data_IF_406935691583
#
_entry.id   IF_406935691583
#
_cell.length_a   1.000
_cell.length_b   1.000
_cell.length_c   1.000
_cell.angle_alpha   90.00
_cell.angle_beta   90.00
_cell.angle_gamma   90.00
#
_symmetry.space_group_name_H-M   'P 1'
#
loop_
_entity.id
_entity.type
_entity.pdbx_description
1 polymer ?
#
# COMPACT_ATOMS: atom_id res chain seq x y z
N UNK A 1 -6.31 -15.64 4.47
CA UNK A 1 -6.61 -13.93 4.47
C UNK A 1 -6.84 -14.01 6.33
N UNK A 2 -6.12 -13.04 6.38
CA UNK A 2 -6.35 -12.42 8.05
C UNK A 2 -7.11 -11.32 8.48
N UNK A 3 -7.33 -10.86 9.78
CA UNK A 3 -8.93 -9.78 9.60
C UNK A 3 -8.58 -8.49 9.23
N UNK A 4 -7.42 -8.16 9.30
CA UNK A 4 -6.57 -6.85 9.29
C UNK A 4 -7.03 -6.52 7.60
N UNK A 5 -6.98 -7.56 6.93
CA UNK A 5 -7.54 -7.51 5.28
C UNK A 5 -8.57 -7.40 4.96
N UNK A 6 -9.53 -8.58 5.66
CA UNK A 6 -10.69 -8.53 5.26
C UNK A 6 -11.86 -7.20 5.92
N UNK A 7 -11.19 -6.82 6.97
CA UNK A 7 -11.54 -5.48 7.68
C UNK A 7 -11.62 -4.29 6.77
N UNK A 8 -10.54 -4.26 5.87
CA UNK A 8 -10.11 -2.93 4.99
C UNK A 8 -10.90 -3.10 4.13
N UNK A 9 -10.98 -4.25 3.16
CA UNK A 9 -11.37 -4.81 2.25
C UNK A 9 -12.94 -4.30 2.29
N UNK A 10 -13.57 -5.06 3.85
CA UNK A 10 -15.07 -4.66 4.22
C UNK A 10 -15.38 -3.38 3.77
N UNK A 11 -14.13 -2.19 4.70
CA UNK A 11 -14.52 -0.88 5.11
C UNK A 11 -14.31 -0.20 3.58
N UNK A 12 -12.99 -0.57 2.89
CA UNK A 12 -12.77 1.07 1.94
C UNK A 12 -12.73 -0.03 0.66
N UNK A 13 -13.08 -1.21 0.45
CA UNK A 13 -13.17 -1.37 -0.97
C UNK A 13 -14.04 -0.84 -1.83
N UNK A 14 -13.38 -1.01 -2.95
CA UNK A 14 -13.57 0.10 -4.10
C UNK A 14 -13.77 1.84 -4.22
N UNK A 15 -13.26 1.82 -3.23
CA UNK A 15 -12.76 3.56 -3.40
C UNK A 15 -11.71 4.18 -4.06
N UNK A 16 -11.90 5.20 -4.88
CA UNK A 16 -11.26 5.42 -6.42
C UNK A 16 -11.24 6.99 -5.66
N UNK A 17 -9.75 7.55 -5.55
CA UNK A 17 -9.41 8.69 -5.37
C UNK A 17 -8.66 9.16 -6.98
N UNK A 18 -8.99 10.60 -7.16
CA UNK A 18 -8.05 11.61 -8.12
C UNK A 18 -7.44 12.44 -8.36
N UNK A 19 -6.32 12.65 -7.03
CA UNK A 19 -5.85 13.34 -6.69
C UNK A 19 -4.92 13.85 -7.78
N UNK A 20 -4.57 15.14 -8.19
CA UNK A 20 -3.51 15.63 -8.92
C UNK A 20 -2.96 16.90 -8.23
N UNK A 21 -1.75 16.72 -9.30
CA UNK A 21 -1.16 18.32 -9.23
C UNK A 21 0.31 17.87 -7.89
N UNK A 22 0.51 19.28 -7.63
CA UNK A 22 1.82 18.79 -6.36
C UNK A 22 0.60 18.73 -4.92
N UNK A 23 1.71 17.57 -4.45
CA UNK A 23 1.79 17.44 -2.68
C UNK A 23 2.65 18.30 -2.05
N UNK A 24 2.49 17.86 -0.50
CA UNK A 24 3.29 18.35 0.34
C UNK A 24 5.21 18.30 -0.44
N UNK A 25 5.34 16.61 -0.59
CA UNK A 25 6.70 16.31 -0.80
C UNK A 25 6.68 15.65 -2.51
N UNK A 26 5.28 15.30 -2.32
CA UNK A 26 5.44 14.34 -4.27
C UNK A 26 4.11 14.86 -4.61
N UNK A 27 3.97 14.64 -6.02
CA UNK A 27 3.25 14.75 -6.71
C UNK A 27 2.07 13.51 -6.26
N UNK A 28 0.94 13.99 -6.01
CA UNK A 28 -0.32 13.40 -5.76
C UNK A 28 -0.82 12.43 -7.01
N UNK A 29 -0.93 11.22 -6.91
CA UNK A 29 -1.40 10.58 -7.62
C UNK A 29 -2.56 9.75 -7.49
N UNK A 30 -3.30 9.36 -8.91
CA UNK A 30 -4.84 8.55 -8.59
C UNK A 30 -4.44 7.07 -7.80
N UNK A 31 -5.71 6.26 -7.06
CA UNK A 31 -5.23 5.46 -6.21
C UNK A 31 -6.28 4.72 -6.05
N UNK A 32 -6.46 3.65 -5.99
CA UNK A 32 -8.07 2.56 -6.23
C UNK A 32 -7.54 1.75 -4.60
N UNK A 33 -8.25 1.52 -3.79
CA UNK A 33 -8.36 0.10 -2.79
C UNK A 33 -9.42 -0.48 -3.68
N UNK A 34 -8.64 -1.63 -4.46
CA UNK A 34 -9.35 -2.83 -4.57
C UNK A 34 -8.37 -3.88 -4.58
N UNK A 35 -8.67 -4.86 -3.81
CA UNK A 35 -8.27 -6.01 -4.25
C UNK A 35 -7.73 -6.89 -5.18
N UNK A 36 -8.79 -6.95 -5.95
CA UNK A 36 -8.52 -7.59 -7.07
C UNK A 36 -7.44 -6.91 -7.86
N UNK A 37 -6.92 -6.01 -7.68
CA UNK A 37 -5.59 -5.52 -8.56
C UNK A 37 -4.29 -5.86 -8.14
N UNK A 38 -4.43 -6.56 -7.33
CA UNK A 38 -3.66 -7.77 -6.59
C UNK A 38 -3.31 -9.28 -7.16
N UNK A 39 -4.25 -9.53 -8.19
CA UNK A 39 -4.50 -11.06 -8.36
C UNK A 39 -3.22 -11.61 -9.12
N UNK A 40 -2.63 -11.05 -9.80
CA UNK A 40 -1.77 -11.28 -10.67
C UNK A 40 -0.15 -11.45 -9.77
N UNK A 41 -0.09 -10.91 -8.74
CA UNK A 41 0.98 -10.27 -8.21
C UNK A 41 1.49 -11.32 -6.82
N UNK A 42 1.18 -12.53 -7.07
CA UNK A 42 0.99 -13.36 -5.39
C UNK A 42 2.98 -13.65 -4.98
N UNK A 43 3.67 -13.40 -6.29
CA UNK A 43 5.12 -13.75 -5.82
C UNK A 43 5.58 -12.57 -5.40
N UNK A 44 5.09 -11.30 -6.09
CA UNK A 44 5.74 -9.88 -5.62
C UNK A 44 5.23 -9.69 -4.04
N UNK A 45 3.90 -9.96 -3.45
CA UNK A 45 3.20 -10.04 -2.46
C UNK A 45 3.85 -11.54 -1.29
N UNK A 46 4.39 -12.26 -1.72
CA UNK A 46 5.48 -13.35 -1.06
C UNK A 46 6.76 -12.64 -0.65
N UNK A 47 7.57 -12.53 -1.72
CA UNK A 47 8.79 -11.90 -1.78
C UNK A 47 8.57 -10.93 -0.24
N UNK A 48 8.01 -9.65 -0.30
CA UNK A 48 8.17 -8.43 0.16
C UNK A 48 7.52 -9.08 1.82
N UNK A 49 6.85 -10.01 1.82
CA UNK A 49 6.32 -10.54 3.11
C UNK A 49 7.59 -11.33 3.84
N UNK A 50 8.21 -12.12 3.07
CA UNK A 50 9.27 -13.08 3.89
C UNK A 50 10.42 -12.09 3.97
N UNK A 51 10.87 -10.96 3.37
CA UNK A 51 11.82 -9.63 3.73
C UNK A 51 11.16 -8.98 4.88
N UNK A 52 9.74 -8.32 5.51
CA UNK A 52 9.10 -8.14 6.49
C UNK A 52 8.59 -9.07 7.43
N UNK A 53 8.93 -10.16 7.25
CA UNK A 53 8.89 -11.73 8.14
C UNK A 53 7.10 -10.97 8.83
N UNK A 54 6.27 -11.13 7.69
CA UNK A 54 4.98 -11.37 7.76
C UNK A 54 4.00 -11.31 6.53
N UNK A 55 2.83 -11.85 6.61
CA UNK A 55 2.42 -12.03 5.27
C UNK A 55 1.57 -10.74 4.91
N UNK A 56 1.49 -10.67 3.47
CA UNK A 56 0.68 -10.00 2.54
C UNK A 56 -0.38 -10.22 1.77
N UNK A 57 -1.31 -8.86 2.14
CA UNK A 57 -2.63 -9.18 1.08
C UNK A 57 -2.65 -7.36 0.37
N UNK A 58 -3.11 -8.47 -0.93
CA UNK A 58 -3.36 -6.99 -1.75
C UNK A 58 -4.41 -6.41 -0.92
N UNK A 59 -3.95 -5.00 -1.34
CA UNK A 59 -5.20 -3.71 -0.60
C UNK A 59 -5.74 -2.93 -2.44
N UNK A 60 -5.14 -2.68 -3.42
CA UNK A 60 -5.27 -1.98 -4.13
C UNK A 60 -3.96 -1.42 -4.97
N UNK A 61 -3.99 -0.25 -5.72
CA UNK A 61 -2.84 -0.30 -6.53
C UNK A 61 -2.78 2.11 -6.77
N UNK A 62 -2.01 2.21 -7.35
CA UNK A 62 -1.78 3.67 -7.31
C UNK A 62 -1.40 3.67 -8.87
N UNK A 63 -1.46 4.97 -9.82
CA UNK A 63 -1.29 5.75 -10.99
C UNK A 63 -1.37 4.07 -12.12
N UNK A 64 -3.23 3.76 -11.69
CA UNK A 64 -3.23 2.47 -12.61
C UNK A 64 -2.05 1.81 -13.18
N UNK A 65 -2.20 0.99 -11.93
CA UNK A 65 -1.96 -0.47 -11.77
C UNK A 65 0.31 -0.19 -11.53
N UNK A 66 0.70 1.48 -11.94
CA UNK A 66 2.10 1.29 -11.42
C UNK A 66 2.71 1.08 -10.40
N UNK A 67 1.97 0.87 -8.89
CA UNK A 67 2.41 0.39 -7.83
C UNK A 67 0.76 -0.39 -7.46
N UNK A 68 1.92 -1.21 -6.69
CA UNK A 68 0.73 -2.27 -5.93
C UNK A 68 0.52 -1.45 -4.83
N UNK A 69 -0.53 -1.75 -3.92
CA UNK A 69 -1.05 -1.43 -2.60
C UNK A 69 -0.91 -2.58 -1.68
N UNK A 70 -0.45 -2.80 -0.58
CA UNK A 70 -0.59 -4.25 0.43
C UNK A 70 -0.91 -3.61 1.43
N UNK A 71 -1.29 -5.13 2.50
CA UNK A 71 -1.75 -4.54 3.51
C UNK A 71 -1.12 -5.57 4.43
N UNK A 72 -0.25 -5.71 5.69
CA UNK A 72 0.29 -6.96 6.26
C UNK A 72 -0.63 -7.38 7.29
N UNK A 73 -0.65 -8.62 8.29
CA UNK A 73 -1.46 -9.07 8.99
C UNK A 73 -1.70 -8.03 10.27
N UNK A 74 -1.05 -7.05 10.54
CA UNK A 74 -1.08 -5.89 11.71
C UNK A 74 -1.74 -5.06 11.41
N UNK A 75 -2.44 -5.15 10.06
CA UNK A 75 -2.95 -3.65 9.30
C UNK A 75 -1.73 -2.89 8.59
N UNK A 76 -0.97 -2.62 8.64
CA UNK A 76 0.35 -1.81 7.95
C UNK A 76 -0.28 -1.80 6.26
N UNK A 77 0.30 -1.05 6.14
CA UNK A 77 0.13 -0.39 4.32
C UNK A 77 1.47 -0.06 3.83
N UNK A 78 1.77 -1.18 2.64
CA UNK A 78 2.52 -0.36 2.09
C UNK A 78 2.58 -0.28 0.64
N UNK A 79 2.91 0.31 -0.08
CA UNK A 79 3.05 0.29 -1.62
C UNK A 79 4.23 0.07 -2.51
N UNK A 80 4.32 -0.33 -3.72
CA UNK A 80 5.58 -1.04 -4.44
C UNK A 80 5.46 -0.92 -5.54
N UNK A 81 6.48 -0.28 -6.36
CA UNK A 81 6.59 0.10 -7.60
C UNK A 81 8.14 -0.39 -8.58
N UNK A 82 8.31 -0.07 -8.97
CA UNK A 82 9.37 -0.17 -10.13
C UNK A 82 10.89 0.05 -8.93
N UNK A 83 10.70 1.25 -8.39
CA UNK A 83 11.66 2.11 -7.78
C UNK A 83 12.40 1.64 -6.10
N UNK A 84 10.88 0.62 -5.80
CA UNK A 84 11.27 0.34 -4.59
C UNK A 84 9.69 -0.11 -3.67
N UNK A 85 10.01 -0.28 -2.34
CA UNK A 85 9.07 -0.73 -1.59
C UNK A 85 9.07 0.55 -0.19
N UNK A 86 7.74 1.31 -0.15
CA UNK A 86 7.88 2.41 0.90
C UNK A 86 6.51 1.72 1.68
N UNK A 87 7.12 2.17 2.80
CA UNK A 87 5.94 1.89 4.17
C UNK A 87 5.14 3.32 4.23
N UNK A 88 3.48 3.09 4.11
CA UNK A 88 2.54 4.40 3.98
C UNK A 88 1.65 4.69 5.19
N UNK A 89 2.16 3.58 6.04
CA UNK A 89 1.49 3.84 7.41
C UNK A 89 0.66 3.06 7.99
N UNK A 90 0.78 2.75 9.42
CA UNK A 90 -0.18 1.38 10.52
C UNK A 90 -1.10 1.39 10.22
N UNK A 91 -2.09 1.75 9.26
CA UNK A 91 -3.15 1.68 9.08
C UNK A 91 -3.84 2.54 7.85
N UNK A 92 -4.76 1.57 6.77
CA UNK A 92 -5.04 2.63 5.82
C UNK A 92 -5.98 3.89 6.13
N UNK A 93 -6.33 4.36 7.04
CA UNK A 93 -6.76 6.01 7.29
C UNK A 93 -5.38 6.64 7.05
N UNK A 94 -4.54 6.33 7.74
CA UNK A 94 -2.69 6.74 7.62
C UNK A 94 -2.43 6.81 6.51
N UNK A 95 -2.20 5.76 5.46
CA UNK A 95 -2.47 5.07 4.26
C UNK A 95 -3.12 5.97 3.47
N UNK A 96 -3.65 6.36 3.40
CA UNK A 96 -4.74 7.16 2.43
C UNK A 96 -4.79 8.63 2.56
N UNK A 97 -3.87 9.41 4.06
CA UNK A 97 -3.75 10.48 4.32
C UNK A 97 -2.57 10.60 3.02
N UNK A 98 -1.15 9.86 3.87
CA UNK A 98 -0.12 9.95 3.14
C UNK A 98 -0.25 10.29 1.49
N UNK A 99 -0.86 9.70 0.71
CA UNK A 99 -1.32 9.02 -0.22
C UNK A 99 -2.11 10.49 -0.93
N UNK A 100 -2.97 10.92 -0.40
CA UNK A 100 -3.88 12.45 -0.64
C UNK A 100 -2.91 13.38 -0.46
N UNK A 101 -2.19 13.80 0.62
CA UNK A 101 -1.22 15.34 0.96
C UNK A 101 -0.14 14.52 0.18
N UNK A 102 0.12 13.63 -0.59
CA UNK A 102 1.60 13.16 -1.11
C UNK A 102 3.00 14.01 -0.53
N UNK A 103 2.91 12.78 0.61
CA UNK A 103 3.84 13.44 1.44
C UNK A 103 5.13 12.06 1.20
N UNK A 104 6.23 12.28 1.33
CA UNK A 104 7.44 11.17 0.94
C UNK A 104 7.22 9.85 2.23
N UNK A 105 6.93 8.70 2.04
CA UNK A 105 6.51 7.59 2.49
C UNK A 105 8.30 7.29 3.28
N UNK A 106 8.63 6.50 4.19
CA UNK A 106 9.69 5.57 4.94
C UNK A 106 9.69 4.74 3.34
N UNK A 107 10.94 4.60 2.95
CA UNK A 107 11.60 3.98 2.27
C UNK A 107 11.87 2.61 2.70
N UNK A 108 11.74 1.64 2.77
CA UNK A 108 11.76 0.11 3.36
C UNK A 108 13.25 -0.58 2.97
N UNK A 109 13.96 -0.21 3.58
CA UNK A 109 15.49 -1.01 3.69
C UNK A 109 15.81 -2.16 4.15
N UNK A 110 16.48 -3.15 3.50
CA UNK A 110 16.83 -4.44 4.21
C UNK A 110 16.80 -4.30 5.53
N UNK A 111 15.90 -4.44 6.26
CA UNK A 111 16.13 -4.64 7.82
C UNK A 111 14.48 -4.97 8.43
N UNK A 112 14.30 -5.19 9.72
CA UNK A 112 13.27 -5.06 9.61
C UNK A 112 12.43 -3.64 9.90
N UNK A 113 11.07 -3.75 10.20
CA UNK A 113 9.98 -2.62 10.05
C UNK A 113 10.30 -1.82 11.38
N UNK A 114 10.32 -0.51 11.30
CA UNK A 114 10.33 0.29 12.23
C UNK A 114 9.00 -0.03 13.59
N UNK A 115 9.39 0.07 14.66
CA UNK A 115 8.96 -0.32 16.02
C UNK A 115 7.86 0.99 16.26
#
# INVERSE_FOLDING_TARGET
>A
MFPAAVEAWAEFGGLHFEPSGAGRDLARTPFLLDPLCGLHQPRTLADLGRALDTKLAPLGEEMYGRALLAIDEAGRVYSLDHTGEWFLGEGVDQAVTTLLLGTLPERLRTGPPPA
#
